data_IF_218665840978
#
_entry.id   IF_218665840978
#
_cell.length_a   1.000
_cell.length_b   1.000
_cell.length_c   1.000
_cell.angle_alpha   90.00
_cell.angle_beta   90.00
_cell.angle_gamma   90.00
#
_symmetry.space_group_name_H-M   'P 1'
#
loop_
_entity.id
_entity.type
_entity.pdbx_description
1 polymer ?
#
# COMPACT_ATOMS: atom_id res chain seq x y z
N UNK A 1 30.86 42.75 -29.93
CA UNK A 1 31.47 42.69 -27.92
C UNK A 1 31.22 41.46 -28.09
N UNK A 2 32.43 40.57 -27.65
CA UNK A 2 31.44 38.97 -27.15
C UNK A 2 31.87 38.84 -25.78
N UNK A 3 30.37 38.87 -24.99
CA UNK A 3 30.55 38.57 -23.45
C UNK A 3 30.39 37.25 -22.78
N UNK A 4 31.08 36.84 -22.20
CA UNK A 4 30.87 35.16 -22.23
C UNK A 4 30.44 35.17 -20.49
N UNK A 5 29.30 34.43 -20.48
CA UNK A 5 29.19 34.08 -18.98
C UNK A 5 29.20 32.91 -18.56
N UNK A 6 30.19 32.61 -17.41
CA UNK A 6 30.48 31.53 -16.47
C UNK A 6 29.71 31.04 -15.83
N UNK A 7 29.03 29.69 -15.47
CA UNK A 7 27.94 29.69 -13.68
C UNK A 7 28.97 28.44 -13.55
N UNK A 8 28.65 28.78 -12.51
CA UNK A 8 29.01 27.24 -11.24
C UNK A 8 27.82 27.14 -10.45
N UNK A 9 26.95 25.92 -10.75
CA UNK A 9 25.81 25.53 -10.24
C UNK A 9 26.15 24.42 -9.03
N UNK A 10 25.96 25.13 -8.11
CA UNK A 10 26.02 24.13 -6.81
C UNK A 10 24.39 23.88 -6.44
N UNK A 11 24.32 23.27 -5.24
CA UNK A 11 23.25 22.73 -4.55
C UNK A 11 22.48 24.04 -3.77
N UNK A 12 23.13 24.72 -3.48
CA UNK A 12 22.83 25.92 -2.66
C UNK A 12 23.91 27.13 -2.78
N UNK A 13 24.29 27.49 -3.78
CA UNK A 13 25.02 28.47 -4.32
C UNK A 13 25.29 28.83 -6.04
N UNK A 14 25.00 29.68 -6.43
CA UNK A 14 25.72 30.00 -8.00
C UNK A 14 26.73 31.12 -7.83
N UNK A 15 27.91 30.27 -8.41
CA UNK A 15 28.98 30.91 -9.17
C UNK A 15 29.18 31.42 -10.32
N UNK A 16 29.35 32.85 -10.73
CA UNK A 16 29.04 33.20 -12.02
C UNK A 16 30.10 34.28 -12.42
N UNK A 17 30.56 34.36 -13.12
CA UNK A 17 31.36 35.23 -13.78
C UNK A 17 31.29 35.88 -15.43
N UNK A 18 31.54 37.27 -15.49
CA UNK A 18 30.83 37.28 -17.07
C UNK A 18 32.72 38.29 -17.35
N UNK A 19 32.97 37.82 -18.54
CA UNK A 19 34.59 38.06 -18.95
C UNK A 19 34.06 38.55 -20.41
N UNK A 20 34.86 40.14 -20.84
CA UNK A 20 34.84 40.30 -22.27
C UNK A 20 36.46 39.38 -23.15
N UNK A 21 35.86 38.57 -23.70
CA UNK A 21 36.77 37.82 -24.58
C UNK A 21 37.78 38.55 -25.48
N UNK A 22 37.35 39.30 -25.86
CA UNK A 22 37.87 40.19 -26.68
C UNK A 22 39.38 40.98 -25.92
N UNK A 23 38.79 41.59 -25.07
CA UNK A 23 39.79 42.39 -24.21
C UNK A 23 40.94 41.30 -22.98
N UNK A 24 40.06 40.46 -22.88
CA UNK A 24 40.95 39.28 -21.86
C UNK A 24 40.22 40.04 -20.40
N UNK A 25 39.29 40.69 -20.14
CA UNK A 25 39.07 41.10 -19.15
C UNK A 25 37.85 41.03 -18.37
N UNK A 26 37.55 40.39 -16.88
CA UNK A 26 36.65 40.38 -16.01
C UNK A 26 35.83 41.65 -16.26
N UNK A 27 34.51 41.38 -16.10
CA UNK A 27 33.63 42.53 -16.40
C UNK A 27 33.64 42.53 -14.90
N UNK A 28 33.01 40.95 -14.59
CA UNK A 28 32.53 41.06 -13.11
C UNK A 28 32.23 39.87 -12.54
N UNK A 29 32.52 39.28 -11.76
CA UNK A 29 32.53 37.86 -10.78
C UNK A 29 31.29 38.09 -9.36
N UNK A 30 30.77 37.11 -9.30
CA UNK A 30 30.32 37.29 -7.72
C UNK A 30 30.08 35.71 -7.68
N UNK A 31 28.96 35.71 -6.35
CA UNK A 31 28.51 34.27 -5.99
C UNK A 31 26.70 34.34 -5.39
N UNK A 32 26.27 33.97 -5.58
CA UNK A 32 24.49 33.81 -5.17
C UNK A 32 24.48 32.46 -3.91
N UNK A 33 24.20 33.34 -2.95
CA UNK A 33 24.06 31.65 -1.71
C UNK A 33 22.70 31.90 -1.87
N UNK A 34 21.87 30.62 -1.55
CA UNK A 34 20.36 30.18 -1.47
C UNK A 34 20.33 29.30 -0.40
N UNK A 35 19.21 29.17 0.15
CA UNK A 35 19.25 27.61 1.11
C UNK A 35 18.78 26.89 0.26
N UNK A 36 19.51 25.27 0.61
CA UNK A 36 19.86 23.97 0.39
C UNK A 36 18.41 23.85 0.01
N UNK A 37 18.33 23.16 -0.97
CA UNK A 37 16.35 22.47 -1.26
C UNK A 37 15.94 21.28 -0.65
N UNK A 38 17.11 20.50 0.48
CA UNK A 38 17.53 19.11 0.57
C UNK A 38 17.26 19.33 2.33
N UNK A 39 16.72 18.43 3.17
CA UNK A 39 17.29 18.14 4.54
C UNK A 39 18.11 17.26 4.66
N UNK A 40 18.98 17.56 5.89
CA UNK A 40 19.94 16.37 6.01
C UNK A 40 21.22 15.44 4.93
N UNK A 41 21.50 16.96 3.79
CA UNK A 41 22.14 16.24 2.99
C UNK A 41 23.52 15.68 3.23
N UNK A 42 24.28 14.94 3.12
CA UNK A 42 25.43 14.42 3.31
C UNK A 42 25.50 13.56 4.41
N UNK A 43 24.45 13.16 4.81
CA UNK A 43 24.33 12.81 5.80
C UNK A 43 24.33 10.85 5.70
N UNK A 44 24.36 10.96 4.10
CA UNK A 44 24.27 9.32 3.68
C UNK A 44 23.07 8.92 2.67
N UNK A 45 23.10 7.55 2.27
CA UNK A 45 21.88 7.35 1.39
C UNK A 45 20.77 7.24 2.04
N UNK A 46 19.79 7.96 1.55
CA UNK A 46 18.65 7.46 2.45
C UNK A 46 17.81 8.03 3.36
N UNK A 47 18.90 9.49 3.77
CA UNK A 47 18.60 10.78 5.33
C UNK A 47 18.49 11.62 4.58
N UNK A 48 18.50 11.91 2.80
CA UNK A 48 18.45 12.86 2.90
C UNK A 48 16.93 13.00 2.70
N UNK A 49 16.33 14.19 2.68
CA UNK A 49 14.85 14.42 2.63
C UNK A 49 14.17 15.40 2.18
N UNK A 50 13.59 15.67 0.96
CA UNK A 50 12.96 17.00 0.62
C UNK A 50 12.17 17.60 1.58
N UNK A 51 12.46 18.91 1.05
CA UNK A 51 11.37 19.98 2.37
C UNK A 51 9.78 19.61 2.14
N UNK A 52 9.51 19.05 0.58
CA UNK A 52 7.90 18.45 0.79
C UNK A 52 7.64 16.94 1.54
N UNK A 53 8.49 16.21 1.99
CA UNK A 53 8.60 15.01 2.66
C UNK A 53 7.57 15.07 4.05
N UNK A 54 7.51 16.60 4.66
CA UNK A 54 7.48 16.50 6.15
C UNK A 54 5.73 16.82 5.76
N UNK A 55 5.60 17.48 5.25
CA UNK A 55 4.19 18.26 4.69
C UNK A 55 3.80 16.88 3.77
N UNK A 56 4.04 16.23 2.92
CA UNK A 56 3.53 14.56 2.66
C UNK A 56 2.98 13.83 3.84
N UNK A 57 4.11 13.79 4.99
CA UNK A 57 3.71 12.54 6.01
C UNK A 57 2.56 12.84 6.32
N UNK A 58 2.83 14.62 6.93
CA UNK A 58 1.56 15.29 7.90
C UNK A 58 0.18 14.92 7.24
N UNK A 59 0.34 15.10 6.06
CA UNK A 59 -0.88 15.07 4.79
C UNK A 59 -1.38 13.74 4.56
N UNK A 60 -1.04 12.88 4.80
CA UNK A 60 -1.05 11.46 4.95
C UNK A 60 -2.07 10.82 6.42
N UNK A 61 -0.94 11.70 7.14
CA UNK A 61 -1.76 11.20 8.49
C UNK A 61 -2.96 11.85 9.05
N UNK A 62 -3.23 13.24 8.24
CA UNK A 62 -4.80 13.27 8.57
C UNK A 62 -5.67 13.11 7.95
N UNK A 63 -5.43 12.10 6.47
CA UNK A 63 -6.41 11.40 5.61
C UNK A 63 -6.73 10.08 6.27
N UNK A 64 -5.64 9.67 7.09
CA UNK A 64 -5.76 8.33 7.64
C UNK A 64 -6.82 8.45 8.97
N UNK A 65 -6.56 9.38 9.98
CA UNK A 65 -8.14 9.94 11.15
C UNK A 65 -9.40 10.34 10.16
N UNK A 66 -9.03 10.83 9.39
CA UNK A 66 -10.37 11.78 8.71
C UNK A 66 -11.58 10.37 8.24
N UNK A 67 -10.82 9.59 7.03
CA UNK A 67 -11.44 8.61 6.86
C UNK A 67 -11.81 7.53 7.85
N UNK A 68 -10.70 6.87 9.18
CA UNK A 68 -11.12 6.55 10.00
C UNK A 68 -12.32 6.98 10.61
N UNK A 69 -12.44 8.02 10.64
CA UNK A 69 -13.86 8.48 11.62
C UNK A 69 -14.95 8.82 10.84
N UNK A 70 -14.82 8.74 9.15
CA UNK A 70 -15.83 8.96 8.52
C UNK A 70 -16.29 7.46 8.56
N UNK A 71 -15.42 6.11 8.49
CA UNK A 71 -16.02 4.99 8.37
C UNK A 71 -16.70 4.67 9.26
N UNK A 72 -16.24 5.20 10.47
CA UNK A 72 -16.77 4.91 11.79
C UNK A 72 -18.29 5.50 11.87
N UNK A 73 -18.12 6.56 11.63
CA UNK A 73 -19.81 7.56 11.39
C UNK A 73 -20.98 6.48 10.53
N UNK A 74 -20.14 6.28 9.24
CA UNK A 74 -20.82 5.76 7.60
C UNK A 74 -21.75 4.32 8.77
N UNK A 75 -20.40 3.22 9.53
CA UNK A 75 -21.16 2.64 10.32
C UNK A 75 -22.18 2.45 11.38
N UNK A 76 -21.58 3.52 12.50
CA UNK A 76 -23.14 3.59 13.64
C UNK A 76 -24.10 3.85 12.70
N UNK A 77 -24.15 4.88 11.42
CA UNK A 77 -25.65 5.05 11.21
C UNK A 77 -26.06 3.75 10.84
N UNK A 78 -25.22 2.50 9.79
CA UNK A 78 -25.82 1.37 8.87
C UNK A 78 -26.16 0.31 10.64
N UNK A 79 -25.61 0.57 11.87
CA UNK A 79 -25.90 -0.35 12.95
C UNK A 79 -27.30 0.04 13.46
N UNK A 80 -27.44 1.62 13.14
CA UNK A 80 -28.66 2.04 14.18
C UNK A 80 -29.75 1.58 13.27
N UNK A 81 -29.65 1.83 12.07
CA UNK A 81 -30.85 1.12 10.62
C UNK A 81 -31.49 -0.03 11.16
N UNK A 82 -30.75 -0.93 11.61
CA UNK A 82 -30.46 -2.07 11.82
C UNK A 82 -30.91 -3.05 13.10
N UNK A 83 -30.68 -1.57 14.16
CA UNK A 83 -31.32 -2.06 15.92
C UNK A 83 -29.73 -2.76 16.16
N UNK A 84 -28.51 -2.58 15.28
CA UNK A 84 -27.56 -3.20 16.08
C UNK A 84 -26.42 -2.13 16.93
N UNK A 85 -27.38 -0.99 17.44
CA UNK A 85 -26.63 -0.59 17.94
C UNK A 85 -27.70 0.70 18.93
N UNK A 86 -27.15 1.31 20.21
CA UNK A 86 -28.47 1.66 20.75
C UNK A 86 -28.74 3.46 20.28
N UNK A 87 -27.78 3.44 18.84
CA UNK A 87 -27.95 4.82 18.57
C UNK A 87 -29.91 4.57 17.69
N UNK A 88 -30.14 5.69 17.45
CA UNK A 88 -31.69 5.96 16.71
C UNK A 88 -31.38 7.41 15.35
N UNK A 89 -32.04 7.40 14.83
CA UNK A 89 -32.38 8.74 13.94
C UNK A 89 -31.42 10.04 14.49
N UNK A 90 -32.62 10.24 15.68
CA UNK A 90 -32.24 11.56 15.79
C UNK A 90 -30.94 11.99 16.63
N UNK A 91 -30.28 10.51 17.32
CA UNK A 91 -28.82 10.80 17.51
C UNK A 91 -28.10 11.27 16.67
N UNK A 92 -28.13 11.00 14.82
CA UNK A 92 -27.43 11.66 14.40
C UNK A 92 -27.26 13.09 13.80
N UNK A 93 -29.07 13.25 13.78
CA UNK A 93 -28.86 14.78 13.82
C UNK A 93 -28.78 15.83 14.12
N UNK A 94 -28.55 15.35 15.79
CA UNK A 94 -28.10 16.06 17.36
C UNK A 94 -26.50 15.89 17.31
N UNK A 95 -25.84 15.10 16.28
CA UNK A 95 -24.64 14.62 16.54
C UNK A 95 -24.32 15.64 15.29
N UNK A 96 -24.54 15.61 14.11
CA UNK A 96 -24.60 17.11 13.19
C UNK A 96 -24.94 18.03 13.81
N UNK A 97 -25.59 18.59 14.23
CA UNK A 97 -25.84 20.23 14.95
C UNK A 97 -24.89 20.54 15.68
N UNK A 98 -24.82 19.50 17.00
CA UNK A 98 -23.82 19.96 17.78
C UNK A 98 -22.32 20.11 17.88
N UNK A 99 -21.75 18.68 16.80
CA UNK A 99 -20.34 18.24 16.55
C UNK A 99 -20.30 17.36 17.72
N UNK A 100 -21.07 17.04 18.82
CA UNK A 100 -20.50 16.21 19.97
C UNK A 100 -21.06 14.85 19.73
N UNK A 101 -20.23 14.28 19.86
CA UNK A 101 -20.45 12.45 20.29
C UNK A 101 -20.88 12.25 21.09
N UNK A 102 -21.69 10.73 20.91
CA UNK A 102 -22.66 10.61 21.74
C UNK A 102 -22.19 9.69 22.77
N UNK A 103 -21.42 9.66 23.40
CA UNK A 103 -20.09 9.39 24.33
C UNK A 103 -21.34 8.63 25.46
N UNK A 104 -22.18 9.44 25.86
CA UNK A 104 -22.97 9.12 27.26
C UNK A 104 -24.07 7.63 27.13
N UNK A 105 -24.44 7.59 25.45
CA UNK A 105 -25.30 6.71 25.30
C UNK A 105 -24.52 5.67 24.92
N UNK A 106 -23.65 5.79 24.88
CA UNK A 106 -23.13 4.48 24.02
C UNK A 106 -21.66 4.14 24.80
N UNK A 107 -21.78 4.78 26.14
CA UNK A 107 -20.98 4.38 27.17
C UNK A 107 -20.96 2.85 27.62
N UNK A 108 -22.16 2.01 28.11
CA UNK A 108 -22.31 0.99 28.23
C UNK A 108 -22.13 -0.12 27.31
N UNK A 109 -22.30 0.20 25.98
CA UNK A 109 -22.13 -0.40 24.59
C UNK A 109 -20.74 -0.44 24.41
N UNK A 110 -20.16 0.61 24.92
CA UNK A 110 -17.95 0.71 24.61
C UNK A 110 -17.97 -0.37 25.56
N UNK A 111 -18.35 -0.42 26.93
CA UNK A 111 -17.70 -0.82 27.87
C UNK A 111 -17.64 -2.40 28.00
N UNK A 112 -19.01 -2.82 26.91
CA UNK A 112 -18.98 -4.67 26.44
C UNK A 112 -17.83 -4.55 25.73
N UNK A 113 -16.77 -5.97 26.51
CA UNK A 113 -15.57 -6.31 26.15
C UNK A 113 -15.65 -6.75 24.40
N UNK A 114 -14.82 -6.47 23.30
CA UNK A 114 -15.43 -6.84 22.40
C UNK A 114 -14.83 -8.57 21.83
N UNK A 115 -13.44 -8.32 22.98
CA UNK A 115 -12.52 -9.63 22.42
C UNK A 115 -13.51 -11.29 22.67
N UNK A 116 -14.36 -10.81 24.04
CA UNK A 116 -14.78 -11.63 24.78
C UNK A 116 -16.37 -11.86 24.17
N UNK A 117 -16.93 -10.68 23.45
CA UNK A 117 -18.02 -11.29 22.26
C UNK A 117 -17.50 -11.35 21.03
N UNK A 118 -16.01 -11.37 20.53
CA UNK A 118 -16.43 -11.88 19.24
C UNK A 118 -15.50 -13.75 19.56
N UNK A 119 -15.09 -14.25 20.58
CA UNK A 119 -15.45 -15.60 20.90
C UNK A 119 -16.60 -15.66 21.51
N UNK A 120 -17.69 -15.70 22.10
CA UNK A 120 -18.50 -16.13 22.55
C UNK A 120 -19.44 -16.04 21.09
N UNK A 121 -19.37 -15.08 20.47
CA UNK A 121 -20.37 -15.08 19.12
C UNK A 121 -20.18 -16.65 17.98
N UNK A 122 -19.10 -17.56 18.25
CA UNK A 122 -18.87 -18.27 17.77
C UNK A 122 -19.55 -19.48 18.45
N UNK A 123 -19.72 -19.70 19.23
CA UNK A 123 -20.56 -20.91 20.31
C UNK A 123 -22.01 -20.47 20.68
N UNK A 124 -22.55 -19.12 21.14
CA UNK A 124 -23.64 -18.84 21.80
C UNK A 124 -24.62 -17.66 21.29
N UNK A 125 -25.75 -17.73 20.79
CA UNK A 125 -26.35 -16.43 20.38
C UNK A 125 -26.30 -15.02 21.44
N UNK A 126 -25.73 -13.85 20.76
CA UNK A 126 -25.35 -12.58 21.14
C UNK A 126 -26.92 -11.88 20.45
N UNK A 127 -27.07 -11.13 21.10
CA UNK A 127 -28.24 -10.02 20.71
C UNK A 127 -27.16 -9.24 19.86
N UNK A 128 -28.73 -8.43 18.63
CA UNK A 128 -27.91 -7.66 17.93
C UNK A 128 -26.89 -6.47 18.24
N UNK A 129 -27.44 -5.59 19.09
CA UNK A 129 -26.48 -4.91 19.13
C UNK A 129 -24.95 -5.53 20.09
N UNK A 130 -24.67 -6.64 20.41
CA UNK A 130 -23.23 -7.36 20.69
C UNK A 130 -23.04 -7.77 19.65
N UNK A 131 -23.54 -8.14 18.36
CA UNK A 131 -22.89 -8.07 16.99
C UNK A 131 -22.50 -7.31 16.52
N UNK A 132 -23.30 -5.59 16.46
CA UNK A 132 -22.71 -4.70 15.89
C UNK A 132 -21.48 -4.11 16.81
N UNK A 133 -21.36 -4.58 18.13
CA UNK A 133 -20.57 -3.80 19.22
C UNK A 133 -18.87 -4.76 18.69
N UNK A 134 -18.99 -6.26 17.80
CA UNK A 134 -18.02 -6.84 17.49
C UNK A 134 -17.75 -5.87 15.87
N UNK A 135 -18.57 -5.54 15.10
CA UNK A 135 -18.70 -4.54 13.67
C UNK A 135 -17.95 -3.43 13.89
N UNK A 136 -18.38 -2.82 14.71
CA UNK A 136 -17.58 -1.42 15.60
C UNK A 136 -15.90 -2.00 16.33
N UNK A 137 -16.18 -2.87 16.52
CA UNK A 137 -14.54 -3.37 16.79
C UNK A 137 -13.46 -3.44 15.70
N UNK A 138 -14.13 -4.38 15.08
CA UNK A 138 -13.23 -4.57 13.75
C UNK A 138 -13.44 -3.24 13.10
N UNK A 139 -13.71 -2.13 12.84
CA UNK A 139 -13.33 -1.68 12.08
C UNK A 139 -12.76 -0.18 12.17
N UNK A 140 -12.33 -0.21 13.72
CA UNK A 140 -11.59 0.07 14.41
C UNK A 140 -9.99 0.05 13.91
N UNK A 141 -9.80 -1.52 14.05
CA UNK A 141 -8.73 -1.87 13.53
C UNK A 141 -8.98 -3.53 12.53
N UNK A 142 -8.61 -3.16 11.43
CA UNK A 142 -8.89 -4.34 10.16
C UNK A 142 -8.09 -5.14 9.54
N UNK A 143 -6.67 -4.82 10.17
CA UNK A 143 -5.49 -5.51 9.76
C UNK A 143 -4.76 -4.75 8.71
N UNK A 144 -3.73 -4.95 8.28
CA UNK A 144 -3.12 -4.78 7.06
C UNK A 144 -3.20 -5.72 5.56
N UNK A 145 -3.97 -4.84 4.91
CA UNK A 145 -4.45 -5.44 3.37
C UNK A 145 -3.04 -5.39 2.58
N UNK A 146 -2.15 -6.38 2.53
CA UNK A 146 -1.03 -6.14 1.72
C UNK A 146 -1.52 -5.79 0.23
N UNK A 147 -1.34 -4.61 -0.16
CA UNK A 147 -1.42 -4.28 -2.02
C UNK A 147 -0.14 -5.12 -2.76
N UNK A 148 0.38 -5.45 -2.41
CA UNK A 148 1.77 -6.14 -2.91
C UNK A 148 0.94 -7.19 -4.28
N UNK A 149 1.40 -7.03 -5.64
CA UNK A 149 0.66 -8.12 -6.90
C UNK A 149 1.82 -9.54 -6.46
N UNK A 150 2.93 -9.11 -6.19
CA UNK A 150 4.26 -9.94 -6.33
C UNK A 150 4.02 -10.00 -4.49
N UNK A 151 3.49 -11.68 -4.35
CA UNK A 151 3.39 -11.87 -2.70
C UNK A 151 4.72 -11.31 -2.38
N UNK A 152 4.62 -10.39 -1.24
CA UNK A 152 6.00 -10.35 -0.39
C UNK A 152 6.81 -11.60 0.07
N UNK A 153 8.32 -11.53 -0.19
CA UNK A 153 8.79 -12.69 0.36
C UNK A 153 8.38 -12.31 1.67
N UNK A 154 7.72 -13.52 3.05
CA UNK A 154 7.85 -13.54 4.02
C UNK A 154 8.71 -12.92 4.97
N UNK A 155 9.06 -12.42 4.49
CA UNK A 155 10.48 -11.86 5.14
C UNK A 155 10.75 -10.53 5.91
N UNK A 156 10.32 -9.83 5.53
CA UNK A 156 10.05 -8.64 6.06
C UNK A 156 9.59 -8.02 7.28
N UNK A 157 9.82 -6.95 7.91
CA UNK A 157 9.74 -6.80 9.65
C UNK A 157 8.52 -6.71 9.98
N UNK A 158 7.29 -6.56 8.74
CA UNK A 158 5.87 -7.07 9.11
C UNK A 158 5.58 -7.97 9.77
N UNK A 159 6.26 -9.21 8.86
CA UNK A 159 5.95 -10.32 8.89
C UNK A 159 6.85 -11.07 10.09
N UNK A 160 8.01 -11.18 10.53
CA UNK A 160 8.85 -11.24 11.54
C UNK A 160 8.72 -10.63 12.83
N UNK A 161 8.32 -9.36 13.34
CA UNK A 161 7.60 -8.37 14.11
C UNK A 161 9.10 -7.86 14.24
N UNK A 162 9.21 -6.70 15.23
CA UNK A 162 10.11 -6.49 15.81
C UNK A 162 10.22 -6.61 17.10
N UNK A 163 11.58 -7.43 17.91
CA UNK A 163 11.88 -7.65 18.73
C UNK A 163 12.40 -6.46 19.95
N UNK A 164 12.50 -5.85 19.06
CA UNK A 164 13.10 -4.36 20.56
C UNK A 164 12.25 -3.94 20.45
N UNK A 165 10.83 -3.80 20.24
CA UNK A 165 9.40 -2.79 20.45
C UNK A 165 8.48 -4.02 20.92
N UNK A 166 8.67 -5.32 21.64
CA UNK A 166 8.15 -6.14 21.76
C UNK A 166 6.73 -6.80 20.59
N UNK A 167 6.93 -6.59 19.85
CA UNK A 167 6.07 -6.57 18.42
C UNK A 167 5.89 -7.97 17.71
N UNK A 168 4.65 -8.34 17.66
CA UNK A 168 4.48 -9.36 17.19
C UNK A 168 4.40 -9.43 16.02
N UNK A 169 5.12 -10.14 14.92
CA UNK A 169 5.09 -10.81 13.54
C UNK A 169 3.24 -11.07 12.94
N UNK A 170 2.93 -10.94 11.93
CA UNK A 170 2.04 -11.48 11.39
C UNK A 170 2.31 -13.53 11.01
N UNK A 171 3.79 -13.98 10.81
CA UNK A 171 3.45 -15.36 11.08
C UNK A 171 3.18 -15.96 12.45
N UNK A 172 4.16 -15.36 13.45
CA UNK A 172 3.58 -15.86 14.88
C UNK A 172 2.31 -15.92 15.18
N UNK A 173 1.58 -14.60 14.80
CA UNK A 173 0.14 -14.77 15.04
C UNK A 173 -0.53 -15.59 14.21
N UNK A 174 -0.01 -15.88 13.03
CA UNK A 174 -0.97 -16.77 12.46
C UNK A 174 -0.65 -18.65 12.97
N UNK A 175 0.65 -18.32 13.18
CA UNK A 175 0.61 -20.01 14.25
C UNK A 175 0.13 -20.09 15.26
N UNK A 176 -0.73 -18.94 16.23
CA UNK A 176 -1.06 -18.97 17.21
C UNK A 176 -2.66 -19.10 17.17
N UNK A 177 -3.27 -18.57 15.46
CA UNK A 177 -4.37 -19.13 15.27
C UNK A 177 -4.81 -20.17 14.51
N UNK A 178 -3.86 -20.83 14.47
CA UNK A 178 -4.09 -22.02 13.03
C UNK A 178 -5.83 -22.97 13.69
N UNK A 179 -5.77 -22.64 14.98
CA UNK A 179 -7.35 -23.84 15.32
C UNK A 179 -7.88 -22.68 15.97
N UNK A 180 -8.22 -21.15 15.13
CA UNK A 180 -9.27 -20.48 16.62
C UNK A 180 -9.55 -19.03 15.79
N UNK A 181 -10.42 -18.40 15.99
CA UNK A 181 -10.22 -17.24 15.02
C UNK A 181 -9.34 -16.00 15.89
N UNK A 182 -8.84 -14.84 15.25
CA UNK A 182 -8.44 -14.02 15.63
C UNK A 182 -8.84 -13.14 16.68
N UNK A 183 -10.31 -13.38 17.22
CA UNK A 183 -10.92 -12.81 18.55
C UNK A 183 -10.61 -13.79 19.46
N UNK A 184 -10.96 -14.93 19.64
CA UNK A 184 -11.13 -16.11 20.43
C UNK A 184 -9.74 -15.80 21.00
N UNK A 185 -8.20 -15.78 20.43
CA UNK A 185 -7.06 -15.96 20.56
C UNK A 185 -6.77 -14.70 21.30
N UNK A 186 -6.86 -13.40 20.81
CA UNK A 186 -7.36 -12.03 21.51
C UNK A 186 -7.71 -12.05 22.67
N UNK A 187 -8.85 -12.57 23.10
CA UNK A 187 -9.28 -12.98 24.12
C UNK A 187 -8.68 -13.63 25.12
N UNK A 188 -8.38 -14.91 25.02
CA UNK A 188 -7.15 -16.18 25.66
C UNK A 188 -6.32 -14.73 26.05
N UNK A 189 -5.33 -14.01 25.84
CA UNK A 189 -4.31 -13.10 25.88
C UNK A 189 -4.75 -11.81 26.57
N UNK A 190 -6.48 -12.08 26.38
CA UNK A 190 -6.69 -10.63 27.34
C UNK A 190 -6.34 -10.72 28.81
N UNK A 191 -5.83 -9.82 29.33
CA UNK A 191 -5.79 -9.51 30.89
C UNK A 191 -6.98 -9.83 31.83
N UNK A 192 -7.00 -10.58 32.58
CA UNK A 192 -7.71 -10.51 33.98
C UNK A 192 -8.48 -9.04 34.18
N UNK A 193 -9.55 -9.41 34.36
CA UNK A 193 -10.37 -8.17 35.35
C UNK A 193 -9.32 -7.63 36.48
N UNK A 194 -9.14 -6.46 36.30
CA UNK A 194 -8.72 -5.85 37.76
C UNK A 194 -7.11 -6.27 38.20
N UNK A 195 -6.33 -7.02 37.22
CA UNK A 195 -5.44 -7.40 37.35
C UNK A 195 -4.47 -6.53 36.89
N UNK A 196 -3.33 -5.89 37.29
CA UNK A 196 -2.50 -5.15 37.04
C UNK A 196 -1.73 -5.62 35.84
N UNK A 197 -1.13 -4.89 34.40
CA UNK A 197 -0.56 -5.40 33.98
C UNK A 197 1.07 -5.67 34.28
N UNK A 198 1.38 -7.19 34.19
CA UNK A 198 2.60 -7.39 34.52
C UNK A 198 3.87 -7.07 33.24
N UNK A 199 4.81 -6.84 33.45
CA UNK A 199 6.07 -6.92 32.47
C UNK A 199 6.32 -7.97 31.90
N UNK A 200 6.38 -8.06 30.71
CA UNK A 200 6.88 -9.29 29.96
C UNK A 200 5.16 -10.43 29.81
N UNK A 201 4.47 -9.75 29.96
CA UNK A 201 2.75 -10.03 29.28
C UNK A 201 2.86 -9.97 28.08
N UNK A 202 2.67 -10.84 27.31
CA UNK A 202 1.96 -10.32 25.57
C UNK A 202 1.24 -9.39 25.95
N UNK A 203 0.80 -8.22 24.96
CA UNK A 203 0.12 -7.39 24.70
C UNK A 203 -0.89 -7.47 23.47
N UNK A 204 -1.99 -7.65 23.93
CA UNK A 204 -3.28 -7.84 22.40
C UNK A 204 -3.02 -6.39 21.31
N UNK A 205 -2.51 -5.48 21.74
CA UNK A 205 -2.76 -4.73 20.75
C UNK A 205 -0.95 -4.47 20.14
N UNK A 206 -0.02 -5.16 19.83
CA UNK A 206 1.43 -4.89 20.13
C UNK A 206 1.77 -6.01 18.91
N UNK A 207 0.86 -6.30 17.89
CA UNK A 207 1.15 -7.43 16.56
C UNK A 207 0.67 -7.09 15.01
N UNK A 208 0.95 -7.22 14.58
CA UNK A 208 0.87 -7.10 13.03
C UNK A 208 -0.26 -8.44 12.95
N UNK A 209 -1.22 -7.73 12.33
CA UNK A 209 -2.52 -8.56 11.92
C UNK A 209 -2.75 -7.90 10.10
N UNK A 210 -3.29 -9.45 9.73
CA UNK A 210 -3.47 -9.03 8.30
C UNK A 210 -5.21 -8.83 8.30
N UNK A 211 -5.46 -8.72 7.05
CA UNK A 211 -7.11 -8.27 6.57
C UNK A 211 -7.80 -9.19 6.64
N UNK A 212 -6.82 -10.81 6.22
CA UNK A 212 -7.79 -11.99 5.58
C UNK A 212 -8.05 -12.73 7.23
N UNK A 213 -6.98 -12.17 8.40
CA UNK A 213 -7.61 -12.67 9.70
C UNK A 213 -9.02 -12.37 9.89
N UNK A 214 -9.10 -11.05 10.33
CA UNK A 214 -9.99 -10.39 10.76
C UNK A 214 -11.76 -10.65 9.40
N UNK A 215 -11.11 -10.92 8.23
CA UNK A 215 -12.32 -11.08 7.40
C UNK A 215 -12.60 -12.41 7.51
N UNK A 216 -11.81 -13.32 7.85
CA UNK A 216 -12.24 -15.08 8.52
C UNK A 216 -12.81 -15.50 9.48
N UNK A 217 -12.75 -14.32 10.56
CA UNK A 217 -13.43 -14.26 11.66
C UNK A 217 -14.47 -13.88 11.52
N UNK A 218 -14.76 -12.35 10.40
CA UNK A 218 -16.22 -12.01 10.45
C UNK A 218 -17.06 -13.17 9.84
N UNK A 219 -16.39 -13.45 8.86
CA UNK A 219 -17.73 -14.40 7.86
C UNK A 219 -17.55 -15.70 9.00
N UNK A 220 -17.22 -16.44 10.10
CA UNK A 220 -17.34 -17.42 10.64
C UNK A 220 -18.23 -16.67 11.67
N UNK A 221 -18.41 -15.84 12.82
CA UNK A 221 -19.31 -15.18 13.23
C UNK A 221 -20.26 -14.68 12.44
N UNK A 222 -20.28 -14.02 10.64
CA UNK A 222 -21.78 -14.07 10.07
C UNK A 222 -22.72 -15.33 10.53
N UNK A 223 -21.74 -16.62 9.79
CA UNK A 223 -22.50 -17.96 9.23
C UNK A 223 -22.87 -18.55 10.28
N UNK A 224 -22.70 -18.48 11.66
CA UNK A 224 -22.71 -18.81 13.11
C UNK A 224 -24.21 -17.85 13.57
N UNK A 225 -23.82 -16.38 13.67
CA UNK A 225 -25.29 -15.75 14.38
C UNK A 225 -26.29 -15.71 13.43
N UNK A 226 -26.25 -15.59 12.11
CA UNK A 226 -27.55 -15.86 10.57
C UNK A 226 -28.48 -17.15 11.29
N UNK A 227 -27.81 -18.24 12.00
CA UNK A 227 -28.86 -19.02 12.61
C UNK A 227 -29.61 -18.42 13.70
N UNK A 228 -29.34 -17.57 14.30
CA UNK A 228 -30.12 -17.33 15.39
C UNK A 228 -30.88 -16.03 15.19
N UNK A 229 -30.98 -15.53 14.16
CA UNK A 229 -30.58 -13.69 13.54
C UNK A 229 -30.97 -13.58 12.23
N UNK A 230 -32.78 -13.45 11.70
CA UNK A 230 -33.20 -13.74 10.35
C UNK A 230 -32.81 -12.63 9.34
N UNK A 231 -32.70 -11.61 10.40
CA UNK A 231 -32.21 -10.07 9.74
C UNK A 231 -31.05 -10.27 8.83
N UNK A 232 -29.94 -11.10 9.89
CA UNK A 232 -28.77 -11.53 9.11
C UNK A 232 -28.72 -11.84 7.65
N UNK A 233 -29.24 -11.59 6.57
CA UNK A 233 -29.38 -11.50 5.26
C UNK A 233 -28.23 -11.52 4.45
N UNK A 234 -27.96 -12.38 2.97
CA UNK A 234 -26.98 -11.92 2.28
C UNK A 234 -26.74 -10.21 1.86
N UNK A 235 -28.24 -9.49 2.33
CA UNK A 235 -27.93 -8.00 1.56
C UNK A 235 -27.26 -7.23 2.83
N UNK A 236 -27.58 -7.50 3.60
CA UNK A 236 -26.90 -7.31 5.22
C UNK A 236 -25.53 -7.69 5.30
N UNK A 237 -24.94 -8.64 4.99
CA UNK A 237 -23.41 -9.74 5.09
C UNK A 237 -23.00 -8.51 3.64
N UNK A 238 -23.33 -8.39 2.72
CA UNK A 238 -22.53 -7.50 1.78
C UNK A 238 -22.33 -5.98 2.09
N UNK A 239 -23.31 -5.25 2.67
CA UNK A 239 -23.00 -4.09 3.65
C UNK A 239 -22.16 -3.91 4.33
N UNK A 240 -22.22 -4.84 5.03
CA UNK A 240 -21.11 -4.70 6.35
C UNK A 240 -19.58 -5.63 5.63
N UNK A 241 -19.69 -6.80 5.23
CA UNK A 241 -18.48 -7.31 5.03
C UNK A 241 -18.38 -7.85 3.88
N UNK A 242 -19.27 -7.76 2.74
CA UNK A 242 -18.97 -8.08 1.54
C UNK A 242 -17.53 -7.63 0.72
N UNK A 243 -17.06 -8.18 0.06
CA UNK A 243 -15.74 -7.87 -1.11
C UNK A 243 -15.49 -7.93 -2.17
N UNK A 244 -15.32 -7.19 -2.90
CA UNK A 244 -15.54 -7.33 -4.41
C UNK A 244 -14.21 -8.51 -5.29
N UNK A 245 -13.61 -8.83 -4.05
CA UNK A 245 -12.38 -10.02 -4.35
C UNK A 245 -12.91 -11.23 -4.18
N UNK A 246 -14.15 -11.08 -3.24
CA UNK A 246 -15.05 -12.61 -3.07
C UNK A 246 -15.93 -12.91 -3.48
N UNK A 247 -16.53 -11.98 -4.96
CA UNK A 247 -17.66 -11.78 -6.17
C UNK A 247 -18.68 -11.09 -5.53
N UNK A 248 -18.96 -9.73 -4.17
CA UNK A 248 -19.95 -9.45 -4.60
C UNK A 248 -19.22 -8.47 -5.06
N UNK A 249 -20.92 -7.32 -5.08
CA UNK A 249 -21.07 -5.97 -6.31
C UNK A 249 -20.18 -4.88 -5.81
N UNK A 250 -20.26 -4.75 -4.64
CA UNK A 250 -19.42 -3.74 -3.62
C UNK A 250 -18.57 -3.91 -2.37
N UNK A 251 -17.31 -3.29 -1.98
CA UNK A 251 -16.88 -3.61 -0.90
C UNK A 251 -18.28 -3.15 0.13
N UNK A 252 -18.25 -4.10 1.16
CA UNK A 252 -18.73 -3.47 2.57
C UNK A 252 -18.08 -2.80 3.08
N UNK A 253 -18.88 -1.63 4.21
CA UNK A 253 -18.24 -0.88 5.27
C UNK A 253 -16.87 -1.38 6.10
N UNK A 254 -16.88 -2.39 6.73
CA UNK A 254 -16.50 -2.85 7.29
C UNK A 254 -14.73 -2.94 6.22
N UNK A 255 -14.98 -3.48 5.28
CA UNK A 255 -13.39 -4.06 4.75
C UNK A 255 -13.28 -2.80 3.43
N UNK A 256 -14.53 -2.12 3.40
CA UNK A 256 -14.07 -0.82 2.09
C UNK A 256 -12.52 0.08 2.19
N UNK A 257 -12.00 -0.21 0.94
CA UNK A 257 -10.53 0.88 0.59
C UNK A 257 -10.69 1.22 -0.40
N UNK A 258 -10.33 2.57 -0.72
CA UNK A 258 -10.42 3.33 -2.01
C UNK A 258 -8.91 2.78 -2.56
N UNK A 259 -9.28 2.85 -3.85
CA UNK A 259 -8.00 2.70 -4.78
C UNK A 259 -7.02 3.52 -5.25
N UNK A 260 -5.80 3.29 -4.92
CA UNK A 260 -4.82 4.20 -5.67
C UNK A 260 -5.06 5.02 -6.43
N UNK A 261 -4.68 6.22 -6.00
CA UNK A 261 -5.13 7.48 -7.00
C UNK A 261 -4.53 7.73 -8.67
N UNK A 262 -5.02 7.99 -9.25
CA UNK A 262 -4.34 7.77 -10.75
C UNK A 262 -3.34 8.56 -10.68
N UNK A 263 -2.47 8.42 -10.81
CA UNK A 263 -0.89 8.85 -11.51
C UNK A 263 -0.76 8.74 -12.71
N UNK A 264 -1.83 9.27 -13.47
CA UNK A 264 -1.42 9.42 -15.16
C UNK A 264 -1.11 10.43 -15.57
N UNK A 265 -1.32 11.34 -14.84
CA UNK A 265 -1.05 13.24 -15.20
C UNK A 265 0.77 12.66 -14.72
N UNK A 266 1.12 11.79 -14.02
CA UNK A 266 2.71 11.95 -13.92
C UNK A 266 3.97 11.32 -14.98
N UNK A 267 2.91 10.78 -15.48
CA UNK A 267 3.20 9.63 -16.79
C UNK A 267 3.86 11.27 -17.89
N UNK A 268 5.57 11.01 -18.11
CA UNK A 268 5.81 11.85 -19.10
C UNK A 268 5.40 12.13 -20.54
N UNK A 269 5.39 13.43 -21.56
CA UNK A 269 5.57 13.11 -22.90
C UNK A 269 5.85 11.93 -23.70
N UNK A 270 6.39 11.83 -24.83
CA UNK A 270 6.75 11.07 -26.07
C UNK A 270 7.72 12.37 -26.29
N UNK A 271 9.25 12.04 -26.75
CA UNK A 271 10.27 12.64 -27.09
C UNK A 271 9.58 13.37 -28.86
N UNK A 272 9.20 12.72 -29.45
CA UNK A 272 8.48 13.12 -30.48
C UNK A 272 7.29 13.34 -30.93
N UNK A 273 6.31 13.04 -29.93
CA UNK A 273 5.05 13.60 -30.32
C UNK A 273 4.72 14.59 -29.05
N UNK A 274 5.28 15.26 -28.23
CA UNK A 274 4.91 15.95 -26.84
C UNK A 274 3.67 15.79 -26.78
N UNK A 275 2.36 16.53 -27.45
CA UNK A 275 0.91 16.25 -26.98
C UNK A 275 0.52 14.60 -26.53
N UNK A 276 1.45 13.61 -26.70
CA UNK A 276 0.53 12.71 -26.45
C UNK A 276 1.89 11.81 -25.25
N UNK A 277 1.15 11.11 -24.43
CA UNK A 277 1.94 10.18 -23.37
C UNK A 277 2.95 8.94 -23.82
N UNK A 278 3.88 8.89 -22.83
CA UNK A 278 4.63 7.48 -23.48
C UNK A 278 4.32 6.24 -23.21
N UNK A 279 4.47 5.47 -24.17
CA UNK A 279 3.72 4.49 -24.08
C UNK A 279 4.31 3.24 -23.34
N UNK A 280 3.38 2.30 -22.74
CA UNK A 280 3.53 1.54 -21.44
C UNK A 280 4.21 0.51 -21.82
N UNK A 281 5.46 -0.08 -20.63
CA UNK A 281 6.32 -0.55 -20.94
C UNK A 281 5.58 -2.21 -21.00
N UNK A 282 4.61 -2.43 -20.80
CA UNK A 282 4.05 -3.78 -20.94
C UNK A 282 3.29 -3.82 -22.55
N UNK A 283 3.16 -2.49 -22.97
CA UNK A 283 2.25 -2.86 -24.11
C UNK A 283 3.25 -3.39 -25.50
N UNK A 284 2.36 -4.52 -26.43
CA UNK A 284 2.94 -5.04 -27.61
C UNK A 284 3.61 -4.41 -28.36
N UNK A 285 3.53 -3.16 -28.65
CA UNK A 285 4.43 -2.24 -29.76
C UNK A 285 6.02 -2.19 -28.86
N UNK A 286 5.64 -1.64 -27.56
CA UNK A 286 6.88 -1.28 -26.87
C UNK A 286 7.83 -2.17 -26.11
N UNK A 287 7.21 -3.57 -26.35
CA UNK A 287 8.17 -4.99 -25.92
C UNK A 287 8.50 -5.18 -27.53
N UNK A 288 7.84 -5.34 -28.61
CA UNK A 288 8.48 -5.70 -30.13
C UNK A 288 9.46 -4.69 -30.21
N UNK A 289 9.04 -2.96 -30.21
CA UNK A 289 10.16 -1.86 -29.80
C UNK A 289 11.68 -2.61 -29.29
N UNK A 290 11.48 -2.95 -27.80
CA UNK A 290 12.87 -3.29 -27.00
C UNK A 290 13.21 -4.39 -27.82
N UNK A 291 12.63 -5.24 -28.41
CA UNK A 291 13.48 -6.72 -28.63
C UNK A 291 13.97 -6.41 -30.15
N UNK A 292 13.53 -5.48 -31.27
CA UNK A 292 14.15 -4.96 -32.13
C UNK A 292 15.57 -4.36 -31.76
N UNK A 293 15.56 -3.30 -30.76
CA UNK A 293 16.27 -2.06 -30.68
C UNK A 293 17.37 -2.94 -30.40
N UNK A 294 17.18 -4.05 -29.52
CA UNK A 294 18.15 -5.11 -28.95
C UNK A 294 18.96 -5.51 -29.97
N UNK A 295 18.20 -6.80 -30.74
CA UNK A 295 18.97 -7.55 -31.66
C UNK A 295 19.26 -6.35 -32.99
N UNK A 296 18.98 -5.63 -32.93
CA UNK A 296 20.45 -4.47 -34.20
C UNK A 296 21.26 -4.18 -33.16
N UNK A 297 21.63 -3.81 -32.06
CA UNK A 297 23.16 -3.98 -31.08
C UNK A 297 23.76 -5.37 -31.21
N UNK A 298 23.24 -6.37 -31.70
CA UNK A 298 23.76 -7.67 -31.73
C UNK A 298 24.91 -7.73 -32.86
N UNK A 299 25.93 -8.26 -32.40
CA UNK A 299 27.33 -8.36 -33.40
C UNK A 299 28.21 -9.08 -32.79
N UNK A 300 28.44 -10.10 -33.92
CA UNK A 300 29.62 -10.87 -33.52
C UNK A 300 30.96 -10.99 -34.36
N UNK A 301 32.57 -10.98 -33.41
CA UNK A 301 33.49 -10.56 -34.41
C UNK A 301 33.42 -9.28 -34.79
N UNK A 302 33.08 -7.99 -34.11
CA UNK A 302 32.98 -6.78 -34.78
C UNK A 302 31.62 -6.86 -35.84
N UNK A 303 31.47 -7.57 -36.21
CA UNK A 303 30.26 -7.66 -37.69
C UNK A 303 28.42 -7.74 -37.02
N UNK A 304 27.93 -7.08 -37.94
CA UNK A 304 26.70 -7.19 -37.47
C UNK A 304 25.83 -8.20 -37.90
N UNK A 305 25.37 -9.17 -37.48
CA UNK A 305 24.27 -10.01 -37.58
C UNK A 305 23.59 -10.02 -39.14
N UNK A 306 23.27 -10.60 -40.10
CA UNK A 306 22.39 -10.22 -41.20
C UNK A 306 20.76 -9.78 -40.73
N UNK A 307 19.84 -9.52 -41.62
CA UNK A 307 18.53 -9.40 -41.48
C UNK A 307 18.01 -10.62 -41.25
N UNK A 308 18.54 -12.20 -41.79
CA UNK A 308 17.82 -12.99 -41.53
C UNK A 308 17.87 -13.95 -40.48
N UNK A 309 19.22 -13.56 -40.06
CA UNK A 309 19.61 -13.92 -38.79
C UNK A 309 18.78 -13.23 -37.92
N UNK A 310 18.71 -12.18 -37.95
CA UNK A 310 17.95 -11.08 -36.99
C UNK A 310 16.47 -11.89 -36.78
N UNK A 311 15.85 -11.68 -37.99
CA UNK A 311 14.29 -12.61 -37.95
C UNK A 311 14.46 -13.64 -37.38
N UNK A 312 15.12 -14.36 -37.45
CA UNK A 312 15.13 -16.07 -36.90
C UNK A 312 15.20 -15.47 -34.72
N UNK A 313 15.71 -14.77 -34.64
CA UNK A 313 16.43 -14.47 -33.46
C UNK A 313 15.34 -13.29 -32.58
N UNK A 314 14.30 -12.69 -33.57
CA UNK A 314 13.47 -12.34 -33.03
C UNK A 314 12.52 -13.33 -32.65
N UNK A 315 11.99 -14.33 -33.70
CA UNK A 315 10.90 -15.03 -33.42
C UNK A 315 10.89 -15.84 -32.01
N UNK A 316 11.95 -16.65 -32.22
CA UNK A 316 12.94 -16.89 -30.90
C UNK A 316 12.35 -16.01 -29.63
N UNK A 317 12.73 -15.04 -29.63
CA UNK A 317 12.74 -14.21 -28.47
C UNK A 317 10.89 -14.13 -28.19
N UNK A 318 10.13 -13.72 -29.00
CA UNK A 318 8.42 -13.59 -29.02
C UNK A 318 8.11 -14.89 -28.41
N UNK A 319 8.92 -16.36 -28.96
CA UNK A 319 8.00 -17.65 -28.26
C UNK A 319 8.51 -17.54 -26.90
N UNK A 320 9.61 -16.91 -26.41
CA UNK A 320 10.27 -17.41 -25.25
C UNK A 320 10.25 -16.40 -24.26
N UNK A 321 9.30 -16.87 -22.59
CA UNK A 321 9.57 -15.35 -21.85
C UNK A 321 11.24 -15.60 -21.27
N UNK A 322 11.53 -16.18 -21.33
CA UNK A 322 13.04 -15.96 -20.72
C UNK A 322 14.41 -17.07 -21.75
N UNK A 323 14.54 -16.26 -22.17
CA UNK A 323 15.85 -16.79 -23.30
C UNK A 323 16.93 -16.37 -22.68
N UNK A 324 17.73 -17.84 -22.94
CA UNK A 324 19.29 -17.97 -22.83
C UNK A 324 19.80 -17.61 -23.57
N UNK A 325 20.74 -16.75 -23.55
CA UNK A 325 22.00 -16.54 -24.65
C UNK A 325 22.41 -17.63 -25.34
N UNK A 326 22.78 -18.66 -24.77
CA UNK A 326 22.79 -19.80 -25.93
C UNK A 326 21.81 -20.97 -26.60
N UNK A 327 20.60 -20.47 -26.58
CA UNK A 327 19.69 -21.05 -27.19
C UNK A 327 19.81 -19.86 -28.42
N UNK A 328 19.94 -18.58 -27.86
CA UNK A 328 19.51 -17.69 -29.09
C UNK A 328 21.02 -17.68 -30.03
N UNK A 329 22.15 -18.22 -29.82
CA UNK A 329 23.33 -18.61 -30.93
C UNK A 329 23.10 -19.40 -31.47
N UNK A 330 22.24 -20.80 -30.85
CA UNK A 330 21.73 -22.02 -31.50
C UNK A 330 21.24 -21.92 -32.94
N UNK A 331 20.12 -20.94 -32.19
CA UNK A 331 19.02 -20.18 -33.66
C UNK A 331 19.56 -19.77 -34.63
N UNK A 332 20.27 -18.98 -34.70
CA UNK A 332 21.38 -18.52 -36.18
C UNK A 332 22.40 -19.71 -36.24
N UNK A 333 22.55 -20.49 -36.25
CA UNK A 333 23.86 -21.98 -35.97
C UNK A 333 25.39 -21.43 -35.61
N UNK A 334 25.14 -20.50 -34.51
CA UNK A 334 26.60 -19.90 -34.28
C UNK A 334 26.86 -19.64 -32.49
N UNK A 335 26.90 -21.20 -32.58
CA UNK A 335 27.28 -22.12 -31.02
C UNK A 335 28.96 -22.09 -30.79
N UNK A 336 29.72 -22.02 -31.61
CA UNK A 336 31.02 -21.97 -32.09
C UNK A 336 31.53 -20.84 -30.97
N UNK A 337 32.77 -21.41 -30.59
CA UNK A 337 33.48 -20.81 -29.56
C UNK A 337 34.43 -19.34 -30.39
N UNK A 338 34.52 -19.68 -32.37
CA UNK A 338 34.98 -18.60 -33.03
C UNK A 338 33.94 -17.89 -33.32
N UNK A 339 33.15 -17.68 -32.56
CA UNK A 339 31.95 -16.45 -32.70
C UNK A 339 32.11 -15.77 -31.62
N UNK A 340 32.40 -14.61 -31.18
CA UNK A 340 32.13 -13.91 -29.99
C UNK A 340 31.62 -12.60 -30.29
N UNK A 341 30.11 -13.04 -29.44
CA UNK A 341 29.36 -11.89 -29.33
C UNK A 341 29.53 -10.92 -28.52
N UNK A 342 29.14 -9.48 -29.00
CA UNK A 342 29.11 -8.64 -27.88
C UNK A 342 27.70 -7.77 -27.42
#
# INVERSE_FOLDING_TARGET
MTKILGLDLGTNSIGWALIDDKHNQIVGLGSRIFPMGVENLGEGEGREMSKNAGRTGARGVRRQFFRRRLRKKILLKALSEHEMCPMVSDDFQDWKRTKQFPSEKLASWFALNPYELRHKALNEKLSLEEIGRIFYHLIQRRGFLSNSRKGGTDDGAIFKGNPKEGKIGITETQDKILEKTLGSYLFEIYPNQNEPYQDGLERIRNRYTTRKMYVEEFELIWNKQSQYHSILNEDLKTLFGGRKLDGYKEDGILFHQRPLRSQKHLVGNCSFEPAKTKCPISAIPFEQFRVWQWVNTVEYNGRKISQEEKEKIVEFLYANEKPEFKKIRKVIGKESAEFKFN
#
